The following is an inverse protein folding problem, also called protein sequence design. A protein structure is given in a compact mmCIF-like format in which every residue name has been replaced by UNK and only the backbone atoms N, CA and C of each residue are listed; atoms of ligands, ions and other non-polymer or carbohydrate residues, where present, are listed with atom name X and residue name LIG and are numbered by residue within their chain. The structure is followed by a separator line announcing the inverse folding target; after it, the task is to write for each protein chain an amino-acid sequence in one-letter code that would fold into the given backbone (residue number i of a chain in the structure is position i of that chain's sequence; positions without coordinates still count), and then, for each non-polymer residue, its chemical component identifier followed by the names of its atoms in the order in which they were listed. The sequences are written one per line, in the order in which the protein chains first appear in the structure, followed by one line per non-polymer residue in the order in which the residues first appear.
data_IF_158971970326
#
_entry.id   IF_158971970326
#
_cell.length_a   1.000
_cell.length_b   1.000
_cell.length_c   1.000
_cell.angle_alpha   90.00
_cell.angle_beta   90.00
_cell.angle_gamma   90.00
#
_symmetry.space_group_name_H-M   'P 1'
#
loop_
_entity.id
_entity.type
_entity.pdbx_description
1 polymer ?
#
# COMPACT_ATOMS: atom_id res chain seq x y z
N UNK A 1 -11.52 75.43 -8.12
CA UNK A 1 -10.71 75.29 -6.96
C UNK A 1 -11.43 73.73 -6.47
N UNK A 2 -10.83 72.35 -6.46
CA UNK A 2 -9.45 72.10 -6.84
C UNK A 2 -9.92 70.34 -7.20
N UNK A 3 -9.05 70.29 -7.89
CA UNK A 3 -8.17 69.01 -8.08
C UNK A 3 -8.89 67.73 -7.84
N UNK A 4 -8.89 66.96 -9.07
CA UNK A 4 -8.61 65.87 -9.23
C UNK A 4 -7.54 64.83 -8.33
N UNK A 5 -8.10 63.34 -8.42
CA UNK A 5 -7.00 62.26 -7.63
C UNK A 5 -7.55 61.73 -8.98
N UNK A 6 -6.31 61.03 -9.42
CA UNK A 6 -6.07 60.28 -10.83
C UNK A 6 -6.36 58.85 -10.24
N UNK A 7 -6.93 57.91 -10.97
CA UNK A 7 -6.75 56.80 -11.30
C UNK A 7 -5.50 55.72 -11.29
N UNK A 8 -4.94 55.01 -10.30
CA UNK A 8 -3.92 54.25 -10.50
C UNK A 8 -4.48 53.11 -10.75
N UNK A 9 -4.64 52.95 -12.17
CA UNK A 9 -4.92 51.43 -12.67
C UNK A 9 -3.34 50.56 -12.65
N UNK A 10 -2.99 50.15 -11.48
CA UNK A 10 -2.19 48.73 -11.39
C UNK A 10 -2.35 47.96 -12.22
N UNK A 11 -1.51 48.23 -13.08
CA UNK A 11 -0.77 47.17 -14.18
C UNK A 11 -0.38 45.88 -13.87
N UNK A 12 -0.96 44.76 -13.97
CA UNK A 12 -0.48 43.42 -13.55
C UNK A 12 1.01 42.76 -14.05
N UNK A 13 1.58 43.15 -13.13
CA UNK A 13 3.03 42.75 -14.33
C UNK A 13 3.19 41.13 -15.45
N UNK A 14 3.49 40.87 -16.60
CA UNK A 14 2.90 39.67 -16.94
C UNK A 14 3.77 38.58 -16.79
N UNK A 15 4.83 39.09 -15.87
CA UNK A 15 5.92 37.87 -14.75
C UNK A 15 5.52 37.14 -13.92
N UNK A 16 3.84 37.41 -13.31
CA UNK A 16 3.03 36.65 -12.37
C UNK A 16 2.42 35.05 -12.89
N UNK A 17 2.03 35.58 -14.36
CA UNK A 17 1.56 34.94 -15.12
C UNK A 17 2.22 33.42 -15.72
N UNK A 18 3.46 33.75 -15.61
CA UNK A 18 4.83 32.97 -16.40
C UNK A 18 5.22 32.32 -15.12
N UNK A 19 5.02 32.94 -14.18
CA UNK A 19 5.52 32.28 -12.71
C UNK A 19 4.96 31.10 -12.28
N UNK A 20 3.24 31.47 -12.41
CA UNK A 20 2.00 30.41 -11.89
C UNK A 20 2.36 29.00 -13.14
N UNK A 21 2.57 28.97 -14.24
CA UNK A 21 2.21 27.94 -14.87
C UNK A 21 3.66 27.73 -15.05
N UNK A 22 4.77 27.94 -14.30
CA UNK A 22 5.75 27.25 -14.02
C UNK A 22 5.80 26.36 -13.22
N UNK A 23 4.77 27.07 -11.98
CA UNK A 23 4.62 26.20 -10.68
C UNK A 23 3.81 24.82 -11.03
N UNK A 24 3.24 24.34 -11.84
CA UNK A 24 2.58 23.40 -12.44
C UNK A 24 3.62 21.92 -12.49
N UNK A 25 4.44 22.30 -12.87
CA UNK A 25 5.50 21.39 -13.56
C UNK A 25 6.81 21.03 -12.18
N UNK A 26 7.18 19.59 -12.43
CA UNK A 26 8.72 19.45 -11.72
C UNK A 26 9.90 20.04 -12.70
N UNK A 27 10.56 20.23 -11.06
CA UNK A 27 11.62 20.47 -11.54
C UNK A 27 12.36 18.79 -12.33
N UNK A 28 13.89 18.77 -12.85
CA UNK A 28 14.62 17.67 -12.97
C UNK A 28 14.84 17.13 -11.79
N UNK A 29 15.51 18.34 -10.78
CA UNK A 29 15.86 17.47 -9.29
C UNK A 29 14.54 16.85 -8.92
N UNK A 30 13.25 17.57 -8.80
CA UNK A 30 12.04 17.35 -8.09
C UNK A 30 12.22 15.93 -9.06
N UNK A 31 12.22 15.81 -10.11
CA UNK A 31 11.29 14.66 -10.45
C UNK A 31 12.82 13.55 -10.36
N UNK A 32 14.06 13.60 -9.82
CA UNK A 32 14.90 12.67 -10.40
C UNK A 32 14.28 12.30 -8.29
N UNK A 33 14.37 12.93 -7.10
CA UNK A 33 14.16 12.97 -6.08
C UNK A 33 12.83 11.71 -6.00
N UNK A 34 11.67 12.34 -6.74
CA UNK A 34 10.85 11.44 -6.32
C UNK A 34 10.44 9.93 -7.32
N UNK A 35 11.12 10.11 -8.65
CA UNK A 35 11.44 9.03 -9.11
C UNK A 35 12.00 7.84 -8.65
N UNK A 36 13.32 8.44 -7.80
CA UNK A 36 14.60 7.78 -7.36
C UNK A 36 13.87 7.13 -6.11
N UNK A 37 13.75 7.90 -5.03
CA UNK A 37 12.68 7.48 -3.94
C UNK A 37 10.92 6.62 -4.23
N UNK A 38 10.41 6.71 -5.23
CA UNK A 38 9.61 5.60 -5.27
C UNK A 38 9.66 4.55 -5.60
N UNK A 39 10.95 4.77 -6.78
CA UNK A 39 11.52 3.56 -6.85
C UNK A 39 12.33 2.37 -5.98
N UNK A 40 13.10 3.05 -4.84
CA UNK A 40 12.89 2.42 -3.66
C UNK A 40 12.05 2.06 -2.65
N UNK A 41 11.00 2.61 -2.59
CA UNK A 41 9.73 1.92 -2.28
C UNK A 41 9.04 0.69 -3.00
N UNK A 42 9.42 0.93 -4.35
CA UNK A 42 8.43 0.08 -5.08
C UNK A 42 9.75 -1.37 -4.63
N UNK A 43 10.63 -1.24 -5.24
CA UNK A 43 11.95 -2.43 -4.43
C UNK A 43 11.42 -2.84 -3.33
N UNK A 44 11.22 -2.47 -2.47
CA UNK A 44 10.96 -2.97 -0.95
C UNK A 44 9.42 -3.44 -1.07
N UNK A 45 8.23 -2.92 -1.69
CA UNK A 45 7.12 -3.40 -1.95
C UNK A 45 7.36 -4.28 -2.76
N UNK A 46 8.18 -4.58 -3.62
CA UNK A 46 8.36 -5.74 -4.24
C UNK A 46 8.64 -7.45 -3.86
N UNK A 47 9.74 -6.58 -2.56
CA UNK A 47 10.13 -7.98 -1.71
C UNK A 47 9.12 -8.63 -0.71
N UNK A 48 7.83 -7.60 -0.48
CA UNK A 48 6.88 -7.82 0.46
C UNK A 48 5.77 -9.26 -0.75
N UNK A 49 5.71 -8.61 -1.84
CA UNK A 49 4.44 -8.86 -3.03
C UNK A 49 5.03 -10.22 -3.98
N UNK A 50 6.22 -10.24 -3.82
CA UNK A 50 6.68 -11.15 -4.74
C UNK A 50 6.60 -12.64 -3.89
N UNK A 51 6.72 -12.84 -2.83
CA UNK A 51 6.28 -13.62 -1.91
C UNK A 51 4.80 -14.40 -1.64
N UNK A 52 4.05 -13.58 -2.00
CA UNK A 52 2.64 -13.53 -1.61
C UNK A 52 1.57 -15.02 -1.95
N UNK A 53 2.34 -14.68 -3.93
CA UNK A 53 1.55 -16.22 -4.16
C UNK A 53 1.93 -17.23 -4.73
N UNK A 54 2.95 -17.30 -3.35
CA UNK A 54 4.03 -18.86 -3.80
C UNK A 54 4.02 -19.27 -2.83
N UNK A 55 4.12 -18.32 -1.40
CA UNK A 55 4.88 -18.72 -0.26
C UNK A 55 3.96 -19.93 0.78
N UNK A 56 2.45 -20.12 0.59
CA UNK A 56 1.87 -21.23 1.30
C UNK A 56 1.72 -22.33 0.57
N UNK A 57 2.27 -22.46 -0.66
CA UNK A 57 2.76 -23.96 -1.46
C UNK A 57 4.31 -23.87 -0.85
N UNK A 58 5.09 -23.06 -0.95
CA UNK A 58 6.74 -23.85 -0.28
C UNK A 58 6.44 -23.78 1.02
N UNK A 59 6.20 -23.32 1.92
CA UNK A 59 6.27 -23.74 3.69
C UNK A 59 5.88 -25.18 3.64
N UNK A 60 4.81 -25.32 2.98
CA UNK A 60 4.32 -27.04 3.56
C UNK A 60 5.86 -27.56 2.98
N UNK A 61 6.47 -27.51 1.93
CA UNK A 61 7.67 -28.57 2.07
C UNK A 61 8.76 -27.91 3.03
N UNK A 62 8.69 -27.13 4.09
CA UNK A 62 9.89 -26.99 4.93
C UNK A 62 9.11 -27.84 6.46
N UNK A 63 9.67 -27.95 7.61
CA UNK A 63 10.66 -28.49 8.69
C UNK A 63 8.98 -27.60 9.19
N UNK A 64 8.47 -27.81 9.76
CA UNK A 64 7.29 -27.37 10.52
C UNK A 64 5.97 -26.41 9.71
N UNK A 65 6.13 -26.42 8.77
CA UNK A 65 4.74 -25.97 7.54
C UNK A 65 3.87 -26.79 7.39
N UNK A 66 3.53 -27.89 8.28
CA UNK A 66 2.36 -28.45 8.28
C UNK A 66 1.31 -27.90 8.39
N UNK A 67 1.41 -26.89 9.55
CA UNK A 67 0.88 -25.74 10.06
C UNK A 67 0.61 -24.59 9.43
N UNK A 68 -1.30 -24.76 8.85
CA UNK A 68 -1.44 -23.47 8.18
C UNK A 68 -1.55 -22.53 8.51
N UNK A 69 -1.54 -22.53 10.29
CA UNK A 69 -1.72 -21.01 11.56
C UNK A 69 -0.08 -20.70 11.15
N UNK A 70 1.24 -21.36 10.84
CA UNK A 70 2.42 -20.86 11.26
C UNK A 70 2.55 -20.51 9.84
N UNK A 71 2.35 -21.13 8.65
CA UNK A 71 2.64 -20.43 7.48
C UNK A 71 1.36 -19.15 7.74
N UNK A 72 0.16 -19.20 7.78
CA UNK A 72 -0.40 -17.67 7.84
C UNK A 72 0.53 -16.47 8.88
N UNK A 73 0.94 -16.95 9.65
CA UNK A 73 1.82 -15.84 10.72
C UNK A 73 2.67 -15.40 10.23
N UNK A 74 3.69 -16.88 9.42
CA UNK A 74 5.35 -16.33 9.01
C UNK A 74 4.71 -15.26 7.66
N UNK A 75 3.35 -15.56 6.84
CA UNK A 75 2.81 -14.74 6.17
C UNK A 75 2.84 -13.02 6.08
N UNK A 76 2.14 -12.92 7.75
CA UNK A 76 1.63 -11.67 8.01
C UNK A 76 2.71 -11.21 9.08
N UNK A 77 3.61 -11.85 9.79
CA UNK A 77 4.49 -11.25 10.78
C UNK A 77 5.47 -9.85 10.15
N UNK A 78 5.66 -9.84 8.67
CA UNK A 78 6.22 -8.93 8.18
C UNK A 78 5.37 -7.67 8.44
N UNK A 79 4.06 -7.62 8.26
CA UNK A 79 3.18 -6.69 8.48
C UNK A 79 3.64 -6.67 9.87
N UNK A 80 3.04 -7.00 10.93
CA UNK A 80 3.29 -6.58 12.53
C UNK A 80 4.59 -5.97 12.54
N UNK A 81 5.60 -6.71 12.54
CA UNK A 81 6.99 -5.63 12.60
C UNK A 81 7.31 -4.39 11.82
N UNK A 82 6.89 -3.94 10.45
CA UNK A 82 6.50 -2.97 10.16
C UNK A 82 5.56 -2.01 10.70
N UNK A 83 4.25 -2.18 10.92
CA UNK A 83 3.66 -1.62 11.55
C UNK A 83 3.74 -1.07 12.68
N UNK A 84 4.44 -1.62 13.75
CA UNK A 84 5.21 -1.77 15.45
C UNK A 84 6.35 -0.50 15.04
N UNK A 85 7.20 -0.49 13.94
CA UNK A 85 8.53 -0.52 13.81
C UNK A 85 8.17 1.23 12.77
N UNK A 86 6.98 1.63 11.88
CA UNK A 86 7.11 2.73 11.37
C UNK A 86 7.22 3.81 11.90
N UNK A 87 6.43 3.87 13.03
CA UNK A 87 6.30 5.37 13.88
C UNK A 87 7.45 5.58 14.53
N UNK A 88 8.43 4.84 15.00
CA UNK A 88 9.70 5.05 15.84
C UNK A 88 10.99 5.02 14.27
N UNK A 89 10.79 4.16 12.86
CA UNK A 89 11.69 5.09 12.18
C UNK A 89 11.45 6.05 11.57
N UNK A 90 10.46 7.04 11.55
CA UNK A 90 9.22 8.31 11.61
C UNK A 90 10.34 8.78 12.04
N UNK A 91 10.07 8.95 13.33
CA UNK A 91 10.69 9.89 14.26
C UNK A 91 12.43 10.10 14.55
N UNK A 92 12.58 8.77 13.96
CA UNK A 92 14.40 8.52 13.82
C UNK A 92 15.13 9.11 12.70
N UNK A 93 13.76 9.16 11.43
CA UNK A 93 14.53 9.71 10.54
C UNK A 93 14.12 11.14 10.34
N UNK A 94 13.62 11.82 11.32
CA UNK A 94 13.39 13.21 11.46
C UNK A 94 14.74 13.68 12.39
N UNK A 95 15.19 13.07 13.48
CA UNK A 95 16.03 13.46 14.27
C UNK A 95 17.21 12.93 13.71
N UNK A 96 17.49 11.71 13.20
CA UNK A 96 19.14 11.39 12.34
C UNK A 96 19.39 11.67 11.01
N UNK A 97 18.38 12.40 10.72
CA UNK A 97 18.38 12.25 8.85
C UNK A 97 17.63 11.09 7.91
N UNK A 98 17.14 11.75 6.98
CA UNK A 98 16.62 11.04 6.34
C UNK A 98 17.54 9.70 5.82
N UNK A 99 18.07 9.99 4.76
CA UNK A 99 19.27 8.93 4.30
C UNK A 99 19.43 7.95 4.99
N UNK A 100 20.62 8.03 6.55
CA UNK A 100 20.96 7.13 7.31
C UNK A 100 20.08 6.45 7.87
N UNK A 101 18.65 6.78 8.16
CA UNK A 101 17.43 5.76 8.84
C UNK A 101 16.71 4.83 7.74
N UNK A 102 16.74 5.31 6.35
CA UNK A 102 16.12 4.37 5.09
C UNK A 102 17.65 3.28 4.75
N UNK A 103 18.71 3.94 4.83
CA UNK A 103 20.13 2.75 4.55
C UNK A 103 19.95 2.17 5.40
N UNK A 104 19.86 2.22 6.31
CA UNK A 104 19.97 1.23 8.25
C UNK A 104 18.94 0.55 7.92
N UNK A 105 17.62 0.99 7.62
CA UNK A 105 16.26 -0.31 7.22
C UNK A 105 16.22 -0.90 6.33
N UNK A 106 17.14 -0.55 4.80
CA UNK A 106 17.57 -1.27 3.59
C UNK A 106 18.31 -2.52 4.16
N UNK A 107 19.10 -2.36 5.16
CA UNK A 107 20.20 -2.92 5.23
C UNK A 107 19.45 -3.96 6.41
N UNK A 108 18.39 -4.09 7.46
CA UNK A 108 18.22 -5.18 7.84
C UNK A 108 16.69 -5.40 7.05
N UNK A 109 16.52 -5.15 6.00
CA UNK A 109 15.33 -5.73 5.07
C UNK A 109 16.48 -6.52 4.47
N UNK A 110 17.50 -6.39 4.01
CA UNK A 110 18.23 -7.30 3.64
C UNK A 110 18.82 -8.65 4.28
N UNK A 111 19.08 -8.75 5.25
CA UNK A 111 19.58 -8.95 6.29
C UNK A 111 18.24 -10.41 6.91
N UNK A 112 17.45 -9.65 6.50
CA UNK A 112 16.00 -10.64 6.66
C UNK A 112 15.95 -11.31 5.58
N UNK A 113 16.40 -10.90 4.61
CA UNK A 113 15.91 -11.09 3.22
C UNK A 113 16.80 -12.63 2.80
N UNK A 114 17.92 -12.35 3.17
CA UNK A 114 19.25 -13.21 3.28
C UNK A 114 18.97 -14.60 4.20
N UNK A 115 18.44 -13.75 5.42
CA UNK A 115 17.76 -15.20 6.59
C UNK A 115 16.80 -16.24 6.10
N UNK A 116 16.18 -15.34 5.52
CA UNK A 116 14.52 -16.33 4.79
C UNK A 116 15.07 -17.07 3.63
N UNK A 117 16.28 -16.61 3.17
CA UNK A 117 16.70 -17.38 1.96
C UNK A 117 17.28 -18.95 2.13
N UNK A 118 18.08 -18.76 3.99
CA UNK A 118 18.73 -19.64 3.78
C UNK A 118 17.86 -21.05 4.50
N UNK A 119 16.62 -20.44 4.57
CA UNK A 119 15.12 -21.08 5.14
C UNK A 119 15.08 -22.65 5.23
N UNK A 120 16.03 -23.04 6.36
CA UNK A 120 15.94 -24.18 6.45
C UNK A 120 14.69 -25.13 7.28
N UNK A 121 13.35 -24.23 8.15
CA UNK A 121 12.45 -24.47 8.57
C UNK A 121 11.64 -23.25 8.41
N UNK A 122 10.09 -23.51 8.87
CA UNK A 122 9.35 -21.84 8.73
C UNK A 122 9.95 -21.64 9.80
N UNK A 123 10.86 -21.72 10.46
CA UNK A 123 11.11 -20.76 11.96
C UNK A 123 11.75 -19.91 11.26
N UNK A 124 12.91 -20.23 10.61
CA UNK A 124 14.27 -19.27 10.33
C UNK A 124 13.57 -18.51 9.15
N UNK A 125 12.75 -18.84 8.26
CA UNK A 125 11.90 -17.86 7.31
C UNK A 125 11.23 -16.81 8.40
N UNK A 126 10.03 -16.87 9.07
CA UNK A 126 9.39 -16.18 9.78
C UNK A 126 10.29 -15.13 10.75
N UNK A 127 11.51 -15.48 10.93
CA UNK A 127 12.64 -14.96 11.73
C UNK A 127 13.03 -14.11 10.50
N UNK A 128 13.19 -14.41 9.48
CA UNK A 128 13.59 -13.19 7.88
C UNK A 128 12.91 -12.11 7.81
N UNK A 129 11.71 -13.51 7.69
CA UNK A 129 9.95 -12.11 7.78
C UNK A 129 10.36 -11.25 8.41
N UNK A 130 9.97 -11.18 9.69
CA UNK A 130 10.28 -10.14 10.97
C UNK A 130 11.31 -9.22 11.08
N UNK A 131 12.08 -9.77 10.18
CA UNK A 131 13.38 -8.81 10.11
C UNK A 131 13.57 -7.96 8.98
N UNK A 132 12.98 -8.72 7.94
CA UNK A 132 12.37 -7.87 6.76
C UNK A 132 11.10 -6.55 7.17
N UNK A 133 10.29 -7.04 7.65
CA UNK A 133 8.98 -6.19 8.64
C UNK A 133 9.89 -4.60 9.35
N UNK A 134 10.89 -4.87 9.92
CA UNK A 134 11.35 -4.55 10.85
C UNK A 134 12.27 -3.13 9.95
N UNK A 135 12.94 -3.57 8.94
CA UNK A 135 13.41 -2.53 7.89
C UNK A 135 12.23 -1.38 7.60
N UNK A 136 11.33 -1.14 8.57
CA UNK A 136 10.11 -0.05 8.51
C UNK A 136 10.31 1.19 7.59
N UNK A 137 11.24 1.35 6.87
CA UNK A 137 11.02 2.71 6.22
C UNK A 137 10.52 3.55 5.32
N UNK A 138 9.15 3.38 5.10
CA UNK A 138 7.98 3.61 4.48
C UNK A 138 7.57 4.91 4.91
N UNK A 139 7.33 5.32 6.29
CA UNK A 139 7.63 7.12 6.42
C UNK A 139 8.89 7.48 6.29
N UNK A 140 9.72 6.94 6.59
CA UNK A 140 11.08 8.07 6.42
C UNK A 140 11.11 8.47 4.82
N UNK A 141 10.75 7.21 4.28
CA UNK A 141 10.48 7.75 2.49
C UNK A 141 9.74 8.38 2.18
N UNK A 142 8.39 8.45 2.44
CA UNK A 142 7.23 9.36 2.15
C UNK A 142 7.75 10.58 2.75
N UNK A 143 8.23 11.01 3.87
CA UNK A 143 8.56 11.87 4.23
C UNK A 143 9.94 12.62 3.93
N UNK A 144 10.95 11.93 2.97
CA UNK A 144 11.67 12.47 2.49
C UNK A 144 11.63 13.08 1.06
N UNK A 145 10.50 12.26 0.71
CA UNK A 145 9.38 12.62 -0.73
C UNK A 145 9.31 14.18 -0.71
N UNK A 146 8.77 14.61 0.64
CA UNK A 146 8.09 15.57 1.46
C UNK A 146 9.04 16.90 1.44
N UNK A 147 10.05 16.55 1.99
CA UNK A 147 11.15 17.71 2.18
C UNK A 147 11.47 17.63 0.72
N UNK A 148 11.94 16.80 -0.41
CA UNK A 148 12.31 17.00 -1.55
C UNK A 148 11.76 17.64 -2.65
N UNK A 149 10.73 17.80 -2.61
CA UNK A 149 9.41 18.45 -3.97
C UNK A 149 8.82 19.97 -3.09
N UNK A 150 8.34 21.03 -4.14
CA UNK A 150 7.64 21.70 -3.25
C UNK A 150 5.93 21.54 -3.43
N UNK A 151 5.42 22.27 -2.47
CA UNK A 151 3.94 21.66 -1.58
C UNK A 151 3.31 21.51 -2.89
N UNK A 152 3.26 22.40 -4.50
CA UNK A 152 2.53 22.22 -5.48
C UNK A 152 2.24 21.26 -6.21
N UNK A 153 3.58 20.22 -6.33
CA UNK A 153 4.04 18.99 -6.77
C UNK A 153 3.71 17.97 -5.94
N UNK A 154 3.82 18.12 -4.61
CA UNK A 154 3.56 16.83 -3.39
C UNK A 154 2.72 15.78 -3.81
N UNK A 155 1.28 16.32 -4.31
CA UNK A 155 0.62 15.34 -4.77
C UNK A 155 0.69 14.44 -6.00
N UNK A 156 1.58 15.09 -6.67
CA UNK A 156 2.18 14.52 -8.30
C UNK A 156 3.33 13.30 -7.76
N UNK A 157 3.77 13.43 -6.72
CA UNK A 157 5.42 13.09 -6.13
C UNK A 157 4.71 11.52 -5.73
N UNK A 158 3.73 11.70 -4.57
CA UNK A 158 3.03 10.78 -3.46
C UNK A 158 2.15 10.05 -4.65
N UNK A 159 1.71 10.29 -5.90
CA UNK A 159 0.88 9.59 -7.08
C UNK A 159 1.73 9.02 -7.77
N UNK A 160 3.37 8.96 -7.70
CA UNK A 160 4.03 8.40 -8.72
C UNK A 160 4.25 6.79 -7.60
N UNK A 161 4.57 7.46 -5.99
CA UNK A 161 4.28 6.44 -5.24
C UNK A 161 3.73 5.28 -5.16
N UNK A 162 2.07 5.87 -5.27
CA UNK A 162 1.02 4.99 -5.66
C UNK A 162 1.19 3.90 -6.74
N UNK A 163 1.41 4.57 -7.94
CA UNK A 163 1.52 4.19 -8.91
C UNK A 163 2.69 2.60 -9.05
N UNK A 164 3.92 3.34 -8.31
CA UNK A 164 4.71 2.24 -7.88
C UNK A 164 4.14 0.97 -7.49
N UNK A 165 3.52 1.27 -6.30
CA UNK A 165 2.89 0.45 -5.54
C UNK A 165 2.05 -0.75 -6.12
N UNK A 166 1.14 -0.40 -7.10
CA UNK A 166 0.09 -0.28 -7.95
C UNK A 166 1.36 -1.59 -8.97
N UNK A 167 1.91 -0.84 -9.86
CA UNK A 167 2.54 -1.66 -10.80
C UNK A 167 3.42 -2.87 -10.04
N UNK A 168 4.34 -2.18 -9.07
CA UNK A 168 5.29 -3.93 -8.11
C UNK A 168 4.12 -5.04 -7.71
N UNK A 169 3.37 -4.41 -7.41
CA UNK A 169 2.43 -5.73 -6.74
C UNK A 169 1.69 -6.48 -8.15
N UNK A 170 1.33 -5.68 -9.04
CA UNK A 170 0.80 -6.82 -10.15
C UNK A 170 2.04 -7.53 -11.27
N UNK A 171 3.32 -6.60 -11.11
CA UNK A 171 4.29 -7.82 -11.53
C UNK A 171 4.65 -8.69 -10.45
N UNK A 172 4.10 -8.95 -9.60
CA UNK A 172 5.27 -9.61 -8.57
C UNK A 172 4.14 -11.07 -8.73
N UNK A 173 2.82 -10.63 -8.88
CA UNK A 173 1.61 -11.75 -9.01
C UNK A 173 2.31 -12.46 -10.23
N UNK A 174 2.52 -11.70 -11.30
CA UNK A 174 3.26 -12.42 -12.58
C UNK A 174 4.21 -12.72 -12.31
N UNK A 175 5.40 -12.19 -12.06
CA UNK A 175 6.44 -13.17 -12.48
C UNK A 175 7.15 -14.29 -11.41
N UNK A 176 6.31 -13.85 -9.73
CA UNK A 176 6.70 -14.42 -9.08
C UNK A 176 6.71 -16.14 -8.90
N UNK A 177 5.65 -16.91 -9.54
CA UNK A 177 5.46 -18.21 -10.57
C UNK A 177 6.14 -19.11 -11.06
N UNK A 178 6.57 -18.13 -12.11
CA UNK A 178 7.78 -18.60 -12.91
C UNK A 178 9.24 -18.65 -12.87
N UNK A 179 9.11 -17.54 -11.64
CA UNK A 179 10.46 -17.34 -10.76
C UNK A 179 10.83 -18.22 -10.25
N UNK A 180 9.83 -18.64 -9.39
CA UNK A 180 10.15 -19.65 -8.12
C UNK A 180 10.35 -21.22 -9.17
N UNK A 181 10.02 -21.37 -10.20
CA UNK A 181 10.51 -22.36 -10.73
C UNK A 181 12.04 -22.13 -11.52
N UNK A 182 12.69 -21.52 -11.77
CA UNK A 182 13.63 -21.15 -11.81
C UNK A 182 14.77 -21.74 -10.94
N UNK A 183 14.46 -20.50 -9.64
CA UNK A 183 15.60 -20.34 -8.75
C UNK A 183 14.69 -20.76 -7.17
N UNK A 184 13.38 -21.36 -6.85
CA UNK A 184 12.78 -21.96 -5.94
C UNK A 184 12.81 -19.92 -4.89
N UNK A 185 11.63 -20.72 -3.60
CA UNK A 185 11.44 -19.44 -2.95
C UNK A 185 12.36 -18.90 -2.04
N UNK A 186 13.86 -19.58 -2.11
CA UNK A 186 14.60 -19.17 -1.34
C UNK A 186 16.05 -18.06 -2.88
N UNK A 187 15.47 -18.35 -3.87
CA UNK A 187 16.14 -17.66 -4.53
C UNK A 187 15.23 -16.33 -4.91
N UNK A 188 14.08 -16.21 -4.65
CA UNK A 188 13.22 -14.99 -4.57
C UNK A 188 13.79 -14.17 -3.08
N UNK A 189 14.00 -14.76 -1.99
CA UNK A 189 14.53 -14.13 -0.85
C UNK A 189 15.81 -13.58 -1.48
N UNK A 190 16.22 -13.84 -1.68
CA UNK A 190 18.08 -13.66 -2.63
C UNK A 190 18.02 -12.33 -3.52
N UNK A 191 16.84 -12.43 -4.07
CA UNK A 191 16.36 -11.51 -5.21
C UNK A 191 16.01 -10.20 -4.54
N UNK A 192 15.04 -10.36 -3.35
CA UNK A 192 14.77 -9.49 -2.55
C UNK A 192 16.09 -8.87 -1.86
N UNK A 193 16.35 -9.49 -1.24
CA UNK A 193 18.05 -8.74 -0.35
C UNK A 193 19.08 -8.08 -1.24
N UNK A 194 19.13 -8.87 -2.53
CA UNK A 194 19.91 -7.84 -3.52
C UNK A 194 19.54 -6.73 -3.64
N UNK A 195 18.54 -6.60 -4.14
CA UNK A 195 17.21 -5.24 -4.54
C UNK A 195 17.35 -4.18 -3.27
N UNK A 196 17.08 -4.83 -2.07
CA UNK A 196 17.73 -4.02 -1.06
C UNK A 196 18.91 -3.34 -0.71
N UNK A 197 20.48 -3.91 -1.52
CA UNK A 197 21.58 -3.26 -1.34
C UNK A 197 21.68 -2.72 -2.62
N UNK A 198 21.38 -2.97 -3.36
CA UNK A 198 20.91 -1.86 -4.87
C UNK A 198 20.32 -0.66 -4.80
N UNK A 199 19.01 -0.74 -3.57
CA UNK A 199 18.49 0.63 -2.96
C UNK A 199 19.38 1.04 -1.96
N UNK A 200 20.22 1.00 -1.51
CA UNK A 200 20.97 1.29 -0.45
C UNK A 200 21.90 2.30 -1.10
N UNK A 201 22.88 1.77 -2.26
CA UNK A 201 23.53 2.31 -3.31
C UNK A 201 22.80 3.43 -3.75
N UNK A 202 21.66 3.38 -4.31
CA UNK A 202 21.07 4.50 -4.94
C UNK A 202 20.51 5.75 -3.57
N UNK A 203 20.06 4.94 -2.80
CA UNK A 203 19.76 5.98 -1.41
C UNK A 203 21.52 6.45 -1.38
N UNK A 204 22.20 6.07 -1.36
CA UNK A 204 23.82 6.90 -0.77
C UNK A 204 24.18 8.03 -2.49
N UNK A 205 23.93 7.29 -3.62
CA UNK A 205 24.90 7.89 -4.41
C UNK A 205 23.80 8.21 -5.57
N UNK A 206 22.44 8.26 -5.96
CA UNK A 206 21.94 8.83 -6.59
C UNK A 206 20.81 10.04 -6.19
N UNK A 207 20.16 9.96 -4.82
CA UNK A 207 18.94 10.39 -4.59
C UNK A 207 19.67 11.94 -3.67
N UNK A 208 19.53 12.78 -4.38
CA UNK A 208 20.26 14.11 -3.53
C UNK A 208 20.00 14.11 -2.18
N UNK A 209 20.82 14.76 -1.68
CA UNK A 209 20.43 15.46 -0.10
C UNK A 209 18.86 16.13 0.06
N UNK A 210 18.34 15.83 1.26
CA UNK A 210 17.44 16.39 0.91
C UNK A 210 17.45 18.07 1.56
N UNK A 211 16.74 19.21 1.24
CA UNK A 211 17.50 20.67 1.53
C UNK A 211 17.12 20.53 3.24
N UNK A 212 17.95 20.98 3.98
CA UNK A 212 17.67 21.34 5.22
C UNK A 212 16.38 22.27 5.67
N UNK A 213 15.35 21.70 5.30
CA UNK A 213 14.23 21.88 6.41
C UNK A 213 15.00 22.36 7.62
N UNK A 214 14.66 23.81 7.71
CA UNK A 214 14.62 24.33 9.07
C UNK A 214 13.51 23.79 9.56
N UNK A 215 13.85 23.22 11.01
CA UNK A 215 13.22 22.06 11.62
C UNK A 215 12.31 23.64 12.57
N UNK A 216 11.08 23.46 11.46
CA UNK A 216 10.36 24.82 11.96
C UNK A 216 9.69 24.49 13.72
N UNK A 217 10.28 24.90 14.91
CA UNK A 217 9.88 24.68 16.19
C UNK A 217 8.63 25.00 16.30
N UNK A 218 7.44 25.11 15.34
CA UNK A 218 6.39 24.88 15.32
C UNK A 218 6.04 23.43 15.98
N UNK A 219 6.47 23.21 16.75
CA UNK A 219 5.88 22.36 17.85
C UNK A 219 4.27 22.92 18.62
N UNK A 220 3.58 23.22 17.81
CA UNK A 220 2.23 23.06 17.76
C UNK A 220 1.96 21.59 19.05
N UNK A 221 1.53 21.73 19.75
CA UNK A 221 0.88 20.35 20.49
C UNK A 221 0.05 19.86 19.56
N UNK A 222 0.79 18.77 18.55
CA UNK A 222 0.01 17.60 17.42
C UNK A 222 -0.94 16.69 18.39
N UNK A 223 -2.28 17.28 18.68
CA UNK A 223 -2.81 16.46 19.35
C UNK A 223 -3.50 15.11 18.45
N UNK A 224 -2.43 14.19 18.83
CA UNK A 224 -2.31 12.88 18.20
C UNK A 224 -3.79 12.05 18.24
N UNK A 225 -4.61 12.36 19.24
CA UNK A 225 -5.74 11.91 20.28
C UNK A 225 -6.52 12.23 18.93
N UNK A 226 -7.28 13.42 18.98
CA UNK A 226 -7.75 14.13 17.99
C UNK A 226 -8.10 13.43 16.62
N UNK A 227 -6.80 12.92 15.76
CA UNK A 227 -6.37 12.02 14.90
C UNK A 227 -6.74 10.77 14.83
N UNK A 228 -6.19 9.87 15.95
CA UNK A 228 -6.48 8.88 15.85
C UNK A 228 -8.12 8.20 16.77
N UNK A 229 -8.78 9.06 17.04
CA UNK A 229 -10.18 9.02 17.63
C UNK A 229 -11.84 9.98 17.20
N UNK A 230 -10.59 10.64 15.93
CA UNK A 230 -11.78 10.93 14.82
C UNK A 230 -12.59 10.05 14.19
N UNK A 231 -13.99 10.14 14.42
CA UNK A 231 -14.48 9.03 14.22
C UNK A 231 -14.91 8.49 12.18
N UNK A 232 -14.42 9.90 11.26
CA UNK A 232 -14.30 9.26 10.26
C UNK A 232 -13.09 8.58 9.56
N UNK A 233 -11.66 9.09 10.52
CA UNK A 233 -10.32 8.55 10.24
C UNK A 233 -10.36 6.87 10.49
N UNK A 234 -11.51 6.85 12.02
CA UNK A 234 -11.31 5.32 12.29
C UNK A 234 -11.95 4.39 11.81
N UNK A 235 -13.10 5.13 10.51
CA UNK A 235 -13.90 3.96 10.08
C UNK A 235 -13.04 3.61 8.59
N UNK A 236 -12.13 4.86 8.26
CA UNK A 236 -11.27 4.52 7.61
C UNK A 236 -10.22 3.64 8.17
N UNK A 237 -9.62 3.25 8.88
CA UNK A 237 -8.42 2.67 9.56
C UNK A 237 -9.08 1.74 9.17
N UNK A 238 -10.47 0.94 9.82
CA UNK A 238 -10.96 -0.55 9.76
C UNK A 238 -11.02 -0.58 8.21
N UNK A 239 -11.92 -0.41 7.66
CA UNK A 239 -11.42 -0.06 6.37
C UNK A 239 -9.77 -0.91 5.85
N UNK A 240 -9.10 -0.23 6.01
CA UNK A 240 -7.96 -0.70 5.31
C UNK A 240 -7.27 -2.06 6.02
N UNK A 241 -7.68 -2.17 7.40
CA UNK A 241 -7.43 -3.18 7.83
C UNK A 241 -7.74 -4.56 7.29
N UNK A 242 -9.54 -4.01 7.32
CA UNK A 242 -9.99 -5.54 6.42
C UNK A 242 -9.46 -5.77 5.14
N UNK A 243 -9.67 -4.50 4.67
CA UNK A 243 -9.08 -4.84 3.09
C UNK A 243 -7.90 -5.59 3.10
N UNK A 244 -6.71 -5.45 3.69
CA UNK A 244 -5.46 -6.06 3.74
C UNK A 244 -5.94 -7.59 4.35
N UNK A 245 -6.47 -7.57 5.58
CA UNK A 245 -6.71 -8.73 5.78
C UNK A 245 -7.54 -9.49 5.38
N UNK A 246 -8.50 -9.72 4.38
CA UNK A 246 -8.88 -10.22 3.38
C UNK A 246 -8.08 -10.35 2.38
N UNK A 247 -7.18 -9.17 1.64
CA UNK A 247 -5.94 -9.89 0.63
C UNK A 247 -4.95 -11.09 1.41
N UNK A 248 -4.45 -10.48 2.21
CA UNK A 248 -3.37 -11.84 3.47
C UNK A 248 -4.18 -13.26 3.24
N UNK A 249 -5.63 -13.35 4.11
CA UNK A 249 -6.41 -14.54 4.14
C UNK A 249 -6.44 -15.36 2.42
N UNK A 250 -6.91 -14.51 1.55
CA UNK A 250 -6.43 -15.05 0.34
C UNK A 250 -5.74 -15.93 -0.36
N UNK A 251 -4.55 -15.11 0.18
CA UNK A 251 -3.25 -15.37 -0.35
C UNK A 251 -2.55 -16.92 0.35
N UNK A 252 -3.09 -17.06 1.74
CA UNK A 252 -2.90 -18.37 2.35
C UNK A 252 -3.69 -19.66 1.83
N UNK A 253 -5.08 -19.37 0.95
CA UNK A 253 -5.90 -20.36 0.73
C UNK A 253 -5.87 -20.51 -0.76
N UNK A 254 -5.76 -19.91 -1.56
CA UNK A 254 -6.30 -19.66 -3.02
C UNK A 254 -4.56 -20.61 -3.70
N UNK A 255 -3.57 -19.84 -3.35
CA UNK A 255 -2.72 -20.92 -3.91
C UNK A 255 -2.48 -22.52 -4.22
N UNK A 256 -2.77 -22.55 -2.66
CA UNK A 256 -2.80 -24.36 -2.02
C UNK A 256 -3.91 -24.67 -2.82
N UNK A 257 -5.11 -24.35 -3.18
CA UNK A 257 -6.46 -24.63 -3.77
C UNK A 257 -5.77 -24.81 -5.44
N UNK A 258 -5.46 -24.12 -5.76
CA UNK A 258 -4.87 -24.42 -7.12
C UNK A 258 -3.87 -25.28 -7.49
N UNK A 259 -3.07 -25.81 -6.52
CA UNK A 259 -2.19 -27.00 -6.38
C UNK A 259 -3.08 -28.39 -6.37
N UNK A 260 -4.22 -28.49 -5.13
CA UNK A 260 -5.08 -29.45 -5.24
C UNK A 260 -5.85 -29.50 -6.17
N UNK A 261 -6.14 -28.61 -7.05
CA UNK A 261 -6.66 -28.89 -8.45
C UNK A 261 -5.85 -29.31 -9.63
N UNK A 262 -4.83 -29.62 -9.78
CA UNK A 262 -3.60 -30.15 -10.40
C UNK A 262 -3.01 -29.03 -11.26
N UNK A 263 -3.03 -27.63 -10.92
CA UNK A 263 -2.71 -26.58 -11.74
C UNK A 263 -0.78 -26.44 -10.52
N UNK A 264 0.28 -27.00 -11.43
CA UNK A 264 0.96 -26.60 -10.56
C UNK A 264 1.87 -25.03 -10.32
N UNK A 265 2.28 -24.82 -9.16
CA UNK A 265 2.69 -23.23 -8.59
C UNK A 265 2.98 -22.62 -10.08
N UNK A 266 4.40 -22.71 -10.56
CA UNK A 266 4.51 -22.29 -12.40
C UNK A 266 3.42 -21.90 -12.72
N UNK A 267 1.95 -22.06 -12.75
CA UNK A 267 1.16 -21.75 -14.11
C UNK A 267 0.29 -20.55 -13.03
N UNK A 268 0.52 -20.46 -11.50
CA UNK A 268 -0.68 -20.31 -11.18
C UNK A 268 -0.50 -18.65 -11.76
N UNK A 269 -0.07 -17.92 -12.78
CA UNK A 269 -0.10 -17.11 -13.59
C UNK A 269 -0.92 -16.74 -14.46
N UNK A 270 -1.43 -17.93 -14.85
CA UNK A 270 -2.65 -18.32 -15.71
C UNK A 270 -3.81 -17.55 -15.27
N UNK A 271 -3.85 -17.63 -13.50
CA UNK A 271 -5.36 -17.21 -12.80
C UNK A 271 -4.91 -16.09 -12.71
N UNK A 272 -3.60 -15.48 -11.93
CA UNK A 272 -3.29 -14.69 -11.62
C UNK A 272 -3.54 -13.11 -12.33
N UNK A 273 -2.98 -13.49 -13.92
CA UNK A 273 -2.49 -12.52 -14.90
C UNK A 273 -4.08 -11.99 -15.33
N UNK A 274 -5.16 -12.74 -15.73
CA UNK A 274 -6.17 -12.12 -16.10
C UNK A 274 -7.22 -11.19 -15.20
N UNK A 275 -6.67 -12.00 -13.89
CA UNK A 275 -7.38 -11.31 -12.84
C UNK A 275 -7.09 -9.54 -12.57
N UNK A 276 -5.57 -9.70 -12.37
CA UNK A 276 -5.06 -8.43 -12.46
C UNK A 276 -5.08 -7.62 -13.51
N UNK A 277 -5.30 -8.06 -14.33
CA UNK A 277 -5.92 -6.91 -15.59
C UNK A 277 -7.07 -6.30 -15.82
N UNK A 278 -7.74 -7.43 -15.65
CA UNK A 278 -9.20 -7.16 -15.25
C UNK A 278 -9.57 -5.71 -14.05
N UNK A 279 -8.67 -6.27 -12.58
CA UNK A 279 -8.57 -5.70 -11.51
C UNK A 279 -8.18 -3.99 -12.26
N UNK A 280 -6.91 -4.18 -12.78
CA UNK A 280 -6.65 -2.27 -13.40
C UNK A 280 -7.49 -1.56 -14.42
N UNK A 281 -8.07 -2.59 -15.28
CA UNK A 281 -8.67 -1.97 -16.27
C UNK A 281 -10.23 -1.59 -16.30
N UNK A 282 -10.90 -2.43 -14.82
CA UNK A 282 -11.99 -1.98 -14.80
C UNK A 282 -12.31 -0.96 -13.34
N UNK A 283 -11.08 -0.56 -12.63
CA UNK A 283 -11.21 0.15 -11.63
C UNK A 283 -11.07 1.93 -12.21
N UNK A 284 -11.04 1.75 -13.10
CA UNK A 284 -11.04 3.37 -13.79
C UNK A 284 -12.51 3.80 -13.70
N UNK A 285 -13.58 3.75 -14.48
CA UNK A 285 -14.62 3.60 -14.53
C UNK A 285 -15.63 4.49 -12.99
N UNK A 286 -14.79 3.41 -11.88
CA UNK A 286 -15.92 3.33 -10.82
C UNK A 286 -15.22 4.95 -10.32
N UNK A 287 -13.84 5.10 -10.17
CA UNK A 287 -13.29 5.84 -9.36
C UNK A 287 -13.43 7.54 -10.19
N UNK A 288 -13.58 7.52 -12.03
CA UNK A 288 -14.03 8.66 -12.47
C UNK A 288 -15.11 8.72 -12.17
N UNK A 289 -16.32 8.11 -11.90
CA UNK A 289 -17.79 8.73 -11.84
C UNK A 289 -17.81 8.90 -10.07
N UNK A 290 -16.90 8.25 -9.71
CA UNK A 290 -16.98 8.73 -7.67
C UNK A 290 -16.42 10.19 -7.93
N UNK A 291 -15.37 10.72 -8.22
CA UNK A 291 -14.89 12.17 -8.33
C UNK A 291 -15.78 12.96 -8.83
N UNK A 292 -16.44 12.53 -10.53
CA UNK A 292 -17.36 13.50 -10.90
C UNK A 292 -18.29 14.02 -10.43
N UNK A 293 -19.38 12.88 -9.72
CA UNK A 293 -20.35 13.07 -9.06
C UNK A 293 -20.53 13.62 -7.67
N UNK A 294 -18.82 13.73 -7.25
CA UNK A 294 -18.73 13.52 -5.88
C UNK A 294 -19.24 12.64 -4.80
N UNK A 295 -19.21 11.79 -4.92
CA UNK A 295 -19.91 10.30 -4.59
C UNK A 295 -18.90 9.54 -4.34
N UNK A 296 -17.95 9.58 -3.73
CA UNK A 296 -16.93 8.83 -3.34
C UNK A 296 -17.08 7.75 -2.54
N UNK A 297 -17.48 8.44 -1.23
CA UNK A 297 -17.84 7.23 -0.58
C UNK A 297 -18.58 6.48 -1.20
N UNK A 298 -19.87 6.68 -1.59
CA UNK A 298 -20.83 5.95 -2.11
C UNK A 298 -20.50 4.60 -3.59
N UNK A 299 -19.51 4.80 -4.41
CA UNK A 299 -18.42 3.90 -4.90
C UNK A 299 -17.69 3.28 -3.74
N UNK A 300 -17.32 3.44 -2.73
CA UNK A 300 -16.11 3.09 -1.86
C UNK A 300 -17.67 1.81 -1.04
N UNK A 301 -18.74 2.41 -0.63
CA UNK A 301 -20.06 1.55 0.10
C UNK A 301 -20.40 0.37 -0.99
N UNK A 302 -20.59 0.95 -2.19
CA UNK A 302 -20.76 0.23 -3.27
C UNK A 302 -19.72 -1.24 -3.17
N UNK A 303 -18.84 -0.66 -4.03
CA UNK A 303 -17.38 -1.46 -3.68
C UNK A 303 -17.33 -2.38 -2.51
N UNK A 304 -17.55 -1.89 -1.61
CA UNK A 304 -17.66 -3.23 -0.27
C UNK A 304 -18.94 -3.92 0.02
N UNK A 305 -19.66 -3.61 -0.17
CA UNK A 305 -20.58 -4.69 -0.65
C UNK A 305 -20.58 -5.87 -1.81
N UNK A 306 -19.72 -5.33 -2.79
CA UNK A 306 -19.31 -6.27 -3.92
C UNK A 306 -18.46 -6.86 -3.48
N UNK A 307 -17.30 -6.60 -2.86
CA UNK A 307 -16.58 -7.32 -2.02
C UNK A 307 -17.12 -8.43 -1.07
N UNK A 308 -17.97 -7.95 -0.35
CA UNK A 308 -18.69 -9.05 0.47
C UNK A 308 -19.44 -10.02 -0.38
N UNK A 309 -20.26 -9.50 -1.79
CA UNK A 309 -20.86 -10.79 -2.42
C UNK A 309 -19.45 -11.83 -2.88
N UNK A 310 -18.50 -10.83 -3.25
CA UNK A 310 -17.61 -11.98 -4.25
C UNK A 310 -16.90 -13.15 -3.14
N UNK A 311 -16.82 -12.89 -1.60
CA UNK A 311 -16.45 -13.50 -0.45
C UNK A 311 -17.37 -14.52 -0.25
N UNK A 312 -18.56 -14.76 -0.31
CA UNK A 312 -19.60 -15.36 -0.21
C UNK A 312 -19.77 -16.24 -1.72
N UNK A 313 -19.75 -16.26 -2.55
CA UNK A 313 -19.21 -16.76 -4.10
C UNK A 313 -18.24 -17.81 -3.78
N UNK A 314 -17.10 -17.25 -3.30
CA UNK A 314 -15.60 -17.77 -3.26
C UNK A 314 -15.85 -18.81 -2.44
N UNK A 315 -16.92 -18.59 -1.34
CA UNK A 315 -16.78 -19.66 0.13
C UNK A 315 -17.57 -21.15 -0.96
N UNK A 316 -18.69 -20.51 -1.92
CA UNK A 316 -18.89 -21.50 -2.76
C UNK A 316 -18.80 -22.05 -3.95
N UNK A 317 -18.27 -21.08 -4.46
CA UNK A 317 -17.81 -21.40 -6.46
C UNK A 317 -16.50 -21.56 -6.22
N UNK A 318 -15.59 -22.17 -5.61
CA UNK A 318 -13.88 -22.07 -6.07
C UNK A 318 -13.67 -24.04 -6.65
N UNK A 319 -14.56 -24.21 -7.49
CA UNK A 319 -14.88 -25.93 -7.48
C UNK A 319 -13.76 -26.44 -9.27
N UNK A 320 -13.36 -25.07 -9.70
CA UNK A 320 -12.88 -24.98 -10.43
C UNK A 320 -11.62 -23.77 -10.75
N UNK A 321 -10.72 -24.19 -11.23
CA UNK A 321 -9.76 -23.15 -11.65
C UNK A 321 -10.56 -21.64 -12.55
N UNK A 322 -10.88 -21.77 -13.16
CA UNK A 322 -12.16 -20.87 -14.00
C UNK A 322 -12.99 -19.75 -13.26
N UNK A 323 -13.25 -20.52 -12.25
CA UNK A 323 -14.24 -20.07 -11.11
C UNK A 323 -13.23 -19.11 -10.16
N UNK A 324 -12.27 -19.66 -9.77
CA UNK A 324 -11.61 -18.86 -8.93
C UNK A 324 -10.78 -18.02 -9.65
N UNK A 325 -10.64 -17.67 -10.91
CA UNK A 325 -9.79 -17.21 -12.01
C UNK A 325 -11.03 -15.52 -11.67
N UNK A 326 -11.95 -16.00 -12.47
CA UNK A 326 -13.24 -15.48 -12.28
C UNK A 326 -13.45 -14.43 -10.74
N UNK A 327 -13.38 -14.78 -9.67
CA UNK A 327 -13.77 -14.52 -8.58
C UNK A 327 -12.13 -13.45 -8.25
N UNK A 328 -10.75 -14.24 -8.37
CA UNK A 328 -10.22 -12.99 -7.85
C UNK A 328 -10.25 -11.83 -9.34
N UNK A 329 -10.77 -11.90 -10.03
CA UNK A 329 -10.91 -11.01 -11.32
C UNK A 329 -11.77 -9.90 -10.62
N UNK A 330 -12.85 -10.11 -10.33
CA UNK A 330 -13.86 -9.39 -9.33
C UNK A 330 -13.20 -9.24 -8.19
N UNK A 331 -12.03 -9.51 -7.31
CA UNK A 331 -11.63 -9.12 -6.16
C UNK A 331 -11.11 -8.01 -6.94
N UNK A 332 -9.87 -8.55 -7.14
CA UNK A 332 -8.79 -7.24 -7.64
C UNK A 332 -9.80 -5.83 -8.02
N UNK A 333 -10.91 -6.05 -8.82
CA UNK A 333 -11.90 -4.80 -9.75
C UNK A 333 -11.83 -4.06 -8.04
N UNK A 334 -12.54 -4.37 -7.83
CA UNK A 334 -13.47 -3.99 -5.77
C UNK A 334 -11.91 -3.38 -5.13
N UNK A 335 -11.19 -4.22 -4.78
CA UNK A 335 -9.53 -3.94 -4.15
C UNK A 335 -8.99 -2.99 -4.49
N UNK A 336 -8.46 -2.65 -5.58
CA UNK A 336 -7.95 -1.44 -6.23
C UNK A 336 -8.89 -0.16 -6.77
N UNK A 337 -10.36 -0.30 -6.50
CA UNK A 337 -10.94 0.65 -6.14
C UNK A 337 -10.85 1.14 -5.20
N UNK A 338 -10.84 0.52 -3.51
CA UNK A 338 -11.00 0.67 -2.63
C UNK A 338 -9.39 1.08 -2.21
N UNK A 339 -8.17 0.94 -2.55
CA UNK A 339 -7.04 0.93 -2.43
C UNK A 339 -6.75 2.38 -2.53
N UNK A 340 -7.69 2.86 -3.71
CA UNK A 340 -7.08 4.17 -4.46
C UNK A 340 -8.14 4.89 -3.71
N UNK A 341 -9.12 4.28 -3.53
CA UNK A 341 -9.95 5.39 -2.67
C UNK A 341 -9.91 5.97 -1.37
N UNK A 342 -9.32 5.00 -0.58
CA UNK A 342 -8.91 5.17 1.50
C UNK A 342 -8.15 6.17 1.63
N UNK A 343 -6.75 6.09 0.82
CA UNK A 343 -5.69 7.08 1.21
C UNK A 343 -5.89 8.33 0.82
N UNK A 344 -7.25 8.45 -0.23
CA UNK A 344 -7.45 10.10 -1.13
C UNK A 344 -8.58 10.90 0.42
N UNK A 345 -9.59 9.75 0.80
CA UNK A 345 -10.35 9.94 1.98
C UNK A 345 -9.97 10.19 2.97
N UNK A 346 -8.29 9.71 4.05
CA UNK A 346 -8.29 10.18 4.87
C UNK A 346 -7.20 11.71 4.39
N UNK A 347 -6.88 12.15 3.72
CA UNK A 347 -6.31 12.53 2.94
C UNK A 347 -7.05 13.98 2.97
N UNK A 348 -8.62 14.08 2.47
CA UNK A 348 -9.28 15.14 2.73
C UNK A 348 -9.68 15.22 3.65
N UNK A 349 -10.17 13.97 4.60
CA UNK A 349 -10.62 14.31 5.87
C UNK A 349 -9.72 15.31 6.83
N UNK A 350 -8.63 14.01 7.02
CA UNK A 350 -7.73 14.86 8.26
C UNK A 350 -7.95 16.07 7.68
N UNK A 351 -6.82 16.84 8.79
CA UNK A 351 -6.75 18.76 9.54
C UNK A 351 -5.38 18.39 8.56
N UNK A 352 -4.95 19.57 7.32
CA UNK A 352 -3.74 19.74 6.71
C UNK A 352 -2.43 19.84 7.58
N UNK A 353 -2.59 19.56 8.85
CA UNK A 353 -1.50 20.09 9.65
C UNK A 353 -1.49 18.45 10.04
N UNK A 354 -2.29 17.88 10.40
CA UNK A 354 -1.96 16.55 11.21
C UNK A 354 -1.82 15.50 9.91
N UNK A 355 -1.96 15.72 8.44
CA UNK A 355 -2.54 14.57 7.84
C UNK A 355 -1.41 13.29 7.53
N UNK A 356 -0.40 14.07 8.12
CA UNK A 356 0.73 13.33 7.49
C UNK A 356 0.95 11.83 8.88
N UNK A 357 0.36 12.52 9.82
CA UNK A 357 -0.16 11.50 10.85
C UNK A 357 -1.12 10.68 11.07
N UNK A 358 -2.24 10.75 10.22
CA UNK A 358 -3.18 10.41 9.67
C UNK A 358 -2.93 9.26 9.10
N UNK A 359 -2.14 9.39 7.71
CA UNK A 359 -1.58 8.82 6.85
C UNK A 359 -0.68 7.79 7.58
N UNK A 360 -0.01 8.29 8.42
CA UNK A 360 0.87 7.30 9.49
C UNK A 360 -0.23 6.00 9.89
N UNK A 361 -1.15 6.92 10.70
CA UNK A 361 -2.08 5.40 11.73
C UNK A 361 -2.82 4.51 10.67
N UNK A 362 -3.04 4.81 9.39
CA UNK A 362 -3.59 4.53 8.24
C UNK A 362 -2.65 3.51 7.82
N UNK A 363 -1.46 3.51 7.47
CA UNK A 363 -0.28 2.68 6.86
C UNK A 363 0.13 1.49 8.04
N UNK A 364 0.17 2.39 9.17
CA UNK A 364 -0.14 1.09 10.24
C UNK A 364 -0.61 -0.17 10.49
N UNK A 365 -2.19 0.22 10.38
CA UNK A 365 -3.36 -0.18 10.81
C UNK A 365 -3.52 -1.26 9.19
N UNK A 366 -3.52 -0.54 8.27
CA UNK A 366 -2.85 -1.75 7.20
C UNK A 366 -1.89 -2.75 7.28
N UNK A 367 -0.66 -2.34 7.84
CA UNK A 367 0.31 -3.36 8.06
C UNK A 367 -0.28 -4.34 9.27
N UNK A 368 -1.22 -4.11 10.26
CA UNK A 368 -1.56 -5.25 10.78
C UNK A 368 -2.52 -5.84 10.81
N UNK A 369 -3.31 -5.55 9.30
CA UNK A 369 -4.43 -5.91 8.71
C UNK A 369 -3.77 -7.08 8.17
N UNK A 370 -2.59 -7.03 7.55
CA UNK A 370 -1.71 -7.83 6.75
C UNK A 370 -1.61 -9.29 7.62
N UNK A 371 -1.14 -8.71 8.99
CA UNK A 371 -0.26 -10.04 10.10
C UNK A 371 -2.00 -10.83 10.50
N UNK A 372 -2.92 -9.50 10.85
CA UNK A 372 -4.20 -10.27 11.35
C UNK A 372 -5.23 -11.76 10.03
N UNK A 373 -5.15 -11.16 8.93
CA UNK A 373 -5.68 -11.77 8.04
C UNK A 373 -4.32 -13.09 7.65
N UNK A 374 -2.98 -12.93 7.47
CA UNK A 374 -2.33 -14.44 7.37
C UNK A 374 -2.69 -14.79 8.57
N UNK A 375 -2.50 -14.91 10.32
CA UNK A 375 -2.81 -15.41 11.34
C UNK A 375 -3.71 -16.41 11.43
N UNK A 376 -5.08 -15.51 11.13
CA UNK A 376 -6.56 -15.99 11.68
C UNK A 376 -6.67 -16.52 10.11
N UNK A 377 -6.49 -16.31 8.74
CA UNK A 377 -6.75 -17.35 7.67
C UNK A 377 -5.92 -17.90 8.05
N UNK A 378 -4.82 -18.06 7.99
CA UNK A 378 -4.20 -20.13 8.41
C UNK A 378 -4.78 -20.40 9.84
N UNK A 379 -5.17 -19.85 10.77
CA UNK A 379 -5.74 -20.71 12.15
C UNK A 379 -7.08 -21.14 11.67
N UNK A 380 -8.28 -20.52 10.57
CA UNK A 380 -9.32 -20.82 10.31
C UNK A 380 -9.20 -22.00 9.25
N UNK A 381 -8.37 -21.81 8.43
CA UNK A 381 -8.26 -23.22 7.29
C UNK A 381 -7.77 -24.15 7.80
N UNK A 382 -6.89 -24.12 9.11
CA UNK A 382 -6.62 -25.41 9.43
C UNK A 382 -7.55 -26.41 10.03
N UNK A 383 -8.46 -25.42 11.15
CA UNK A 383 -9.69 -26.11 12.15
C UNK A 383 -11.08 -26.08 11.53
N UNK A 384 -11.08 -25.22 10.39
CA UNK A 384 -12.61 -25.22 10.17
C UNK A 384 -12.13 -25.50 8.29
N UNK A 385 -11.75 -25.44 7.77
CA UNK A 385 -11.11 -25.75 6.11
C UNK A 385 -11.49 -24.19 5.47
N UNK A 386 -10.79 -24.70 4.44
CA UNK A 386 -10.53 -23.58 3.72
C UNK A 386 -11.80 -22.54 3.06
N UNK A 387 -13.41 -23.20 3.05
CA UNK A 387 -14.46 -22.26 2.97
C UNK A 387 -14.52 -21.04 4.21
N UNK A 388 -14.30 -21.78 4.96
CA UNK A 388 -14.52 -20.88 6.40
C UNK A 388 -13.89 -19.97 6.53
N UNK A 389 -12.30 -19.91 5.91
CA UNK A 389 -11.75 -18.40 5.53
C UNK A 389 -12.35 -17.18 5.20
N UNK A 390 -13.29 -18.16 3.80
CA UNK A 390 -14.17 -16.59 2.92
C UNK A 390 -15.28 -16.53 3.62
N UNK A 391 -15.81 -17.34 4.39
CA UNK A 391 -17.55 -16.55 5.52
C UNK A 391 -16.82 -15.98 6.28
N UNK A 392 -15.62 -15.59 6.91
CA UNK A 392 -14.86 -14.90 8.25
C UNK A 392 -14.52 -13.78 7.03
N UNK A 393 -14.19 -13.93 5.93
CA UNK A 393 -13.81 -12.40 5.30
C UNK A 393 -15.37 -11.50 4.17
N UNK A 394 -16.30 -12.51 4.32
CA UNK A 394 -17.12 -12.09 3.79
C UNK A 394 -17.89 -10.97 5.14
N UNK A 395 -18.18 -11.84 6.32
CA UNK A 395 -18.33 -11.72 7.79
C UNK A 395 -17.49 -10.04 8.50
N UNK A 396 -16.18 -9.62 7.91
CA UNK A 396 -15.32 -8.67 8.12
C UNK A 396 -15.71 -7.83 6.85
N UNK A 397 -15.59 -7.94 6.10
CA UNK A 397 -16.37 -7.00 4.80
C UNK A 397 -17.55 -6.49 5.02
N UNK A 398 -18.74 -7.38 5.79
CA UNK A 398 -20.08 -6.62 5.94
C UNK A 398 -20.01 -6.03 6.72
N UNK A 399 -19.00 -6.53 8.46
CA UNK A 399 -18.72 -5.31 9.13
C UNK A 399 -18.71 -3.99 8.59
N UNK A 400 -17.55 -3.62 8.02
CA UNK A 400 -17.25 -2.84 7.41
C UNK A 400 -17.86 -2.02 6.67
N UNK A 401 -19.05 -2.65 5.66
CA UNK A 401 -20.32 -2.21 5.12
C UNK A 401 -20.62 -1.57 6.15
N UNK A 402 -21.32 -2.48 7.04
CA UNK A 402 -21.89 -1.56 8.30
C UNK A 402 -21.68 -0.60 8.52
N UNK A 403 -20.32 -0.29 8.73
CA UNK A 403 -19.35 1.07 9.50
C UNK A 403 -19.37 2.35 8.90
N UNK A 404 -19.27 1.87 7.58
CA UNK A 404 -19.28 3.03 6.38
C UNK A 404 -20.67 3.72 6.27
N UNK A 405 -21.44 3.31 6.78
CA UNK A 405 -22.35 4.27 6.71
C UNK A 405 -22.54 5.59 7.58
N UNK A 406 -21.78 5.85 8.43
CA UNK A 406 -21.05 7.16 9.24
C UNK A 406 -20.63 8.12 8.67
N UNK A 407 -19.81 7.32 7.50
CA UNK A 407 -18.98 8.32 7.18
C UNK A 407 -19.67 9.60 6.00
N UNK A 408 -18.92 10.30 6.01
CA UNK A 408 -19.64 11.69 4.98
C UNK A 408 -18.89 11.73 3.97
N UNK A 409 -19.43 12.38 2.60
CA UNK A 409 -18.72 12.70 1.36
C UNK A 409 -17.54 13.89 1.91
N UNK A 410 -16.60 14.18 1.88
CA UNK A 410 -15.44 15.22 2.15
C UNK A 410 -15.82 16.27 1.13
N UNK A 411 -15.99 17.53 1.65
CA UNK A 411 -16.22 18.78 0.92
C UNK A 411 -15.05 18.89 -0.53
N UNK A 412 -15.47 19.63 -0.87
CA UNK A 412 -14.87 20.05 -3.01
C UNK A 412 -13.87 20.48 -2.28
N UNK A 413 -12.35 19.87 -2.60
CA UNK A 413 -11.14 21.21 -2.80
C UNK A 413 -11.48 22.21 -3.07
N UNK A 414 -11.24 23.55 -2.77
CA UNK A 414 -11.70 24.76 -3.42
C UNK A 414 -10.78 24.80 -4.68
N UNK A 415 -11.49 24.77 -6.01
CA UNK A 415 -10.98 24.73 -6.73
C UNK A 415 -10.40 26.64 -6.95
N UNK A 416 -9.74 26.92 -7.58
CA UNK A 416 -9.20 28.20 -7.93
C UNK A 416 -10.59 28.64 -8.76
N UNK A 417 -10.37 30.08 -8.62
CA UNK A 417 -11.35 30.17 -9.93
C UNK A 417 -10.84 30.33 -11.64
N UNK A 418 -11.39 29.44 -11.79
CA UNK A 418 -10.85 29.31 -13.40
C UNK A 418 -10.37 27.92 -14.23
N UNK A 419 -10.61 26.63 -13.52
CA UNK A 419 -10.82 25.55 -14.19
C UNK A 419 -11.64 24.79 -14.94
N UNK A 420 -11.60 24.57 -15.68
CA UNK A 420 -12.55 24.16 -16.94
C UNK A 420 -12.54 23.34 -17.04
N UNK A 421 -13.41 21.94 -16.83
CA UNK A 421 -12.95 21.14 -17.28
C UNK A 421 -13.51 20.16 -18.35
N UNK A 422 -12.21 19.79 -19.79
CA UNK A 422 -12.41 19.43 -20.42
C UNK A 422 -12.57 18.15 -20.41
#
# INVERSE_FOLDING_TARGET
MSASAADAQTIAHPKSFLMASSAAHMTPQERTSSFSLASIFALRMFGLFIILPVFAVYARELPGGDSETLVGITLGIYGLTQGLLQIPFGVASDRLGRKPVIIFGLIIFALGSFLAASGANIWIVMLGRMLQGAGAISAAVTAFIADSVRVQVLTKAMAMVGASIGLTFALSLLISPPLTKLWGVSGLFTLTGISALIAVLVVKFVVPPAPQSAIDEKNEHRSWRKVVCDPQLVRLNIGIFVLHAVLTAIFVVIPTRLVYMRLPSEHHWWVYLPAVIAGFALMAPPLIFGEKKQAVVRVMRFMIGFLTVAFVLFAYLIHSIWEIAFLLGIFFIGFNVLEATLPNLVSRIAPAADRGLALGVYNTTQNIGLFVGGALGGAISQHFGPEAVFFVCASAMLIWFASSFGLQEPARPNREPGEVIK
#
